data_IF_302472684671
#
_entry.id   IF_302472684671
#
_cell.length_a   1.000
_cell.length_b   1.000
_cell.length_c   1.000
_cell.angle_alpha   90.00
_cell.angle_beta   90.00
_cell.angle_gamma   90.00
#
_symmetry.space_group_name_H-M   'P 1'
#
loop_
_entity.id
_entity.type
_entity.pdbx_description
1 polymer ?
#
# COMPACT_ATOMS: atom_id res chain seq x y z
N UNK A 1 0.99 20.02 -4.11
CA UNK A 1 2.58 19.40 -3.58
C UNK A 1 2.28 17.70 -3.21
N UNK A 2 1.20 17.13 -3.02
CA UNK A 2 1.38 15.83 -2.79
C UNK A 2 2.08 15.06 -3.38
N UNK A 3 2.08 14.74 -4.29
CA UNK A 3 2.57 14.03 -5.58
C UNK A 3 3.95 14.31 -5.64
N UNK A 4 4.41 15.39 -5.50
CA UNK A 4 5.74 15.44 -5.20
C UNK A 4 6.62 15.43 -4.31
N UNK A 5 5.99 15.07 -3.17
CA UNK A 5 5.88 14.74 -1.93
C UNK A 5 6.39 12.96 -1.86
N UNK A 6 5.40 12.71 -2.78
CA UNK A 6 5.34 11.39 -2.13
C UNK A 6 6.62 10.49 -3.45
N UNK A 7 6.37 11.20 -4.89
CA UNK A 7 7.75 10.88 -5.38
C UNK A 7 9.37 10.92 -4.13
N UNK A 8 9.23 11.74 -3.66
CA UNK A 8 10.69 11.92 -2.96
C UNK A 8 10.45 10.77 -2.01
N UNK A 9 9.59 10.54 -1.12
CA UNK A 9 9.55 9.24 -0.50
C UNK A 9 9.36 8.04 -1.28
N UNK A 10 9.27 7.78 -2.44
CA UNK A 10 9.60 6.67 -3.26
C UNK A 10 10.87 6.34 -3.55
N UNK A 11 11.48 7.71 -3.63
CA UNK A 11 12.52 7.71 -4.21
C UNK A 11 13.80 6.94 -3.20
N UNK A 12 13.29 7.61 -1.51
CA UNK A 12 13.58 6.85 -0.64
C UNK A 12 13.66 5.71 0.06
N UNK A 13 12.11 5.43 -0.36
CA UNK A 13 12.43 3.62 -0.42
C UNK A 13 12.56 2.45 -1.75
N UNK A 14 12.62 2.94 -2.66
CA UNK A 14 14.02 2.54 -3.73
C UNK A 14 15.19 2.26 -3.50
N UNK A 15 16.05 3.66 -2.71
CA UNK A 15 17.37 3.56 -2.31
C UNK A 15 17.34 2.57 -1.03
N UNK A 16 16.24 2.51 -0.54
CA UNK A 16 16.26 1.65 1.08
C UNK A 16 15.96 0.14 0.88
N UNK A 17 15.77 -0.31 -0.39
CA UNK A 17 14.90 -1.64 -0.41
C UNK A 17 15.66 -3.00 -1.00
N UNK A 18 16.82 -2.42 -1.68
CA UNK A 18 18.14 -3.61 -1.52
C UNK A 18 18.70 -3.89 -0.33
N UNK A 19 19.00 -2.71 0.65
CA UNK A 19 19.46 -2.71 1.99
C UNK A 19 18.55 -3.31 2.98
N UNK A 20 17.46 -3.39 2.58
CA UNK A 20 16.01 -3.47 3.52
C UNK A 20 15.68 -4.92 3.58
N UNK A 21 15.86 -5.40 2.27
CA UNK A 21 15.90 -6.92 2.15
C UNK A 21 16.85 -8.19 2.61
N UNK A 22 17.85 -7.81 2.97
CA UNK A 22 18.96 -8.15 4.10
C UNK A 22 18.52 -8.04 5.29
N UNK A 23 18.72 -9.04 6.83
CA UNK A 23 18.32 -9.19 7.55
C UNK A 23 19.44 -8.22 8.20
N UNK A 24 20.72 -7.96 7.91
CA UNK A 24 21.87 -7.21 8.67
C UNK A 24 21.82 -5.73 8.03
N UNK A 25 21.62 -5.12 8.90
CA UNK A 25 21.96 -3.29 7.96
C UNK A 25 22.89 -3.03 9.20
N UNK A 26 23.87 -2.50 8.39
CA UNK A 26 25.09 -1.66 8.42
C UNK A 26 24.48 -0.63 9.13
N UNK A 27 25.67 -0.01 9.85
CA UNK A 27 24.78 1.14 11.32
C UNK A 27 24.71 2.48 10.24
N UNK A 28 24.77 3.00 9.24
CA UNK A 28 24.57 4.35 8.34
C UNK A 28 23.10 3.98 8.18
N UNK A 29 22.81 3.03 7.17
CA UNK A 29 21.81 2.42 6.68
C UNK A 29 20.60 1.87 7.62
N UNK A 30 20.96 1.38 9.39
CA UNK A 30 20.15 1.16 10.58
C UNK A 30 19.83 3.02 10.82
N UNK A 31 20.71 3.68 10.51
CA UNK A 31 20.17 5.34 11.06
C UNK A 31 19.66 6.31 10.40
N UNK A 32 19.49 5.36 9.00
CA UNK A 32 18.39 6.22 7.69
C UNK A 32 17.24 5.04 7.87
N UNK A 33 17.43 4.28 8.62
CA UNK A 33 16.15 3.49 8.36
C UNK A 33 15.31 3.80 9.60
N UNK A 34 15.98 4.40 11.31
CA UNK A 34 15.41 4.98 12.11
C UNK A 34 15.04 6.64 11.61
N UNK A 35 15.58 7.00 10.80
CA UNK A 35 15.45 8.75 10.68
C UNK A 35 13.87 8.45 9.35
N UNK A 36 13.95 7.51 8.92
CA UNK A 36 12.86 7.12 7.54
C UNK A 36 11.53 6.93 9.02
N UNK A 37 11.61 5.93 10.11
CA UNK A 37 10.75 5.63 10.67
C UNK A 37 9.96 6.87 11.08
N UNK A 38 10.65 7.98 11.58
CA UNK A 38 10.30 8.94 12.11
C UNK A 38 9.61 9.71 11.29
N UNK A 39 9.94 10.41 9.98
CA UNK A 39 9.33 10.68 9.40
C UNK A 39 7.88 10.46 9.04
N UNK A 40 8.15 8.60 8.71
CA UNK A 40 6.63 7.90 8.71
C UNK A 40 5.58 8.41 10.15
N UNK A 41 6.10 8.16 11.07
CA UNK A 41 5.47 8.58 12.30
C UNK A 41 4.49 9.90 12.15
N UNK A 42 5.84 11.36 12.03
CA UNK A 42 5.32 12.49 11.67
C UNK A 42 4.22 12.58 10.52
N UNK A 43 4.60 12.12 9.39
CA UNK A 43 3.29 11.65 8.92
C UNK A 43 1.93 11.00 9.42
N UNK A 44 1.88 9.88 9.79
CA UNK A 44 1.01 9.16 10.15
C UNK A 44 -0.29 10.04 11.35
N UNK A 45 1.11 10.69 12.13
CA UNK A 45 0.29 11.71 13.51
C UNK A 45 -0.59 12.64 12.22
N UNK A 46 0.06 13.67 11.66
CA UNK A 46 -0.19 15.24 11.06
C UNK A 46 -0.82 14.95 9.97
N UNK A 47 -0.92 13.84 8.81
CA UNK A 47 -1.58 13.83 7.50
C UNK A 47 -1.75 12.30 7.28
N UNK A 48 -2.42 11.45 8.10
CA UNK A 48 -2.76 10.39 7.66
C UNK A 48 -3.45 10.13 6.48
N UNK A 49 -4.13 11.08 5.60
CA UNK A 49 -4.93 10.90 4.70
C UNK A 49 -3.34 10.81 3.35
N UNK A 50 -2.71 11.65 3.30
CA UNK A 50 -1.35 11.33 2.58
C UNK A 50 -1.13 10.26 2.76
N UNK A 51 -0.75 9.64 3.78
CA UNK A 51 -0.30 8.44 3.79
C UNK A 51 -1.39 6.88 3.63
N UNK A 52 -2.43 7.70 3.51
CA UNK A 52 -3.73 6.69 3.00
C UNK A 52 -3.70 6.51 1.44
N UNK A 53 -3.60 7.91 0.57
CA UNK A 53 -4.09 8.61 -0.46
C UNK A 53 -2.67 7.67 -1.44
N UNK A 54 -1.48 7.16 -1.03
CA UNK A 54 -0.41 6.86 -1.31
C UNK A 54 -0.45 5.64 -0.93
N UNK A 55 -0.60 4.84 -0.44
CA UNK A 55 -0.19 3.54 0.33
C UNK A 55 0.05 2.64 -0.56
N UNK A 56 -0.66 2.36 -1.43
CA UNK A 56 -0.03 1.38 -2.51
C UNK A 56 1.64 1.36 -3.24
N UNK A 57 1.27 2.47 -3.64
CA UNK A 57 2.59 3.13 -4.19
C UNK A 57 3.69 3.11 -3.49
N UNK A 58 3.50 3.00 -1.93
CA UNK A 58 4.65 2.83 -0.98
C UNK A 58 4.79 1.91 -0.46
N UNK A 59 4.07 1.09 -0.70
CA UNK A 59 3.64 -0.56 0.05
C UNK A 59 4.22 -1.39 -1.41
N UNK A 60 4.59 -0.72 -2.89
CA UNK A 60 5.06 -1.85 -3.79
C UNK A 60 6.73 -1.26 -3.79
N UNK A 61 7.27 -0.50 -3.02
CA UNK A 61 8.60 -0.05 -2.94
C UNK A 61 8.87 -0.52 -1.74
N UNK A 62 8.22 -0.82 -0.71
CA UNK A 62 8.90 -0.99 0.92
C UNK A 62 9.23 -2.77 0.74
N UNK A 63 9.97 -3.27 0.61
CA UNK A 63 9.88 -4.57 1.14
C UNK A 63 8.88 -5.57 1.96
N UNK A 64 8.35 -6.70 1.61
CA UNK A 64 7.45 -7.22 2.41
C UNK A 64 8.16 -7.45 4.11
N UNK A 65 9.28 -7.96 4.35
CA UNK A 65 9.75 -8.12 5.71
C UNK A 65 10.03 -6.64 6.36
N UNK A 66 9.82 -5.57 5.85
CA UNK A 66 9.74 -4.22 6.17
C UNK A 66 8.57 -4.16 7.33
N UNK A 67 8.14 -5.21 7.94
CA UNK A 67 6.58 -5.05 8.68
C UNK A 67 6.26 -3.55 9.33
N UNK A 68 7.21 -3.18 10.49
CA UNK A 68 7.12 -2.22 10.83
C UNK A 68 6.71 -0.82 9.61
N UNK A 69 7.27 -0.52 8.79
CA UNK A 69 7.22 0.42 7.59
C UNK A 69 5.83 0.67 6.84
N UNK A 70 5.76 -0.74 6.96
CA UNK A 70 4.07 -0.88 6.39
C UNK A 70 2.84 -0.86 7.10
N UNK A 71 3.48 -1.25 8.37
CA UNK A 71 2.27 -0.70 9.29
C UNK A 71 1.78 0.49 9.62
N UNK A 72 3.08 1.32 9.52
CA UNK A 72 2.83 2.89 9.80
C UNK A 72 2.31 3.52 8.52
N UNK A 73 2.08 3.01 7.22
CA UNK A 73 1.46 3.27 5.96
C UNK A 73 -0.07 2.89 6.03
N UNK A 74 -0.06 1.69 6.33
CA UNK A 74 -1.30 0.97 6.54
C UNK A 74 -2.24 1.11 7.44
N UNK A 75 -2.12 1.40 8.51
CA UNK A 75 -2.97 2.10 9.48
C UNK A 75 -2.77 3.45 9.71
N UNK A 76 -2.58 4.07 8.63
CA UNK A 76 -3.34 5.72 8.31
C UNK A 76 -4.79 5.26 7.79
N UNK A 77 -5.43 6.15 8.41
CA UNK A 77 -7.01 6.26 7.78
C UNK A 77 -7.26 7.78 8.16
N UNK A 78 -8.58 8.26 7.56
CA UNK A 78 -8.45 9.75 7.35
C UNK A 78 -9.20 10.31 8.75
N UNK A 79 -9.14 10.98 9.11
CA UNK A 79 -9.24 11.39 10.33
C UNK A 79 -10.51 12.17 11.00
N UNK A 80 -11.66 12.11 10.18
CA UNK A 80 -13.33 12.03 10.22
C UNK A 80 -13.47 10.23 10.30
N UNK A 81 -13.09 9.47 10.27
CA UNK A 81 -13.59 7.58 10.08
C UNK A 81 -13.26 7.62 11.78
N UNK A 82 -14.27 7.24 12.10
CA UNK A 82 -14.38 6.24 13.78
C UNK A 82 -14.25 5.05 13.48
N UNK A 83 -12.78 3.90 13.74
CA UNK A 83 -12.92 2.72 13.88
C UNK A 83 -13.42 2.28 15.14
N UNK A 84 -14.41 1.08 14.68
CA UNK A 84 -14.73 0.39 16.03
C UNK A 84 -13.46 -0.01 16.27
N UNK A 85 -14.07 -0.53 18.03
CA UNK A 85 -13.07 -1.39 18.78
C UNK A 85 -12.85 -3.14 18.02
N UNK A 86 -11.86 -3.77 17.56
CA UNK A 86 -12.00 -4.74 17.10
C UNK A 86 -12.36 -5.44 18.16
N UNK A 87 -12.08 -5.38 19.52
CA UNK A 87 -12.35 -6.17 20.26
C UNK A 87 -14.17 -6.36 21.12
N UNK A 88 -14.53 -5.36 20.35
CA UNK A 88 -16.23 -5.22 20.52
C UNK A 88 -16.82 -6.60 20.62
N UNK A 89 -17.48 -7.04 21.57
CA UNK A 89 -18.48 -8.60 21.57
C UNK A 89 -19.31 -8.02 20.62
N UNK A 90 -20.30 -9.10 19.69
CA UNK A 90 -20.57 -9.33 18.50
C UNK A 90 -20.82 -8.02 18.10
N UNK A 91 -19.64 -7.43 17.53
CA UNK A 91 -19.07 -6.19 16.32
C UNK A 91 -19.67 -7.06 14.86
N UNK A 92 -20.40 -5.98 14.50
CA UNK A 92 -21.45 -6.34 12.91
C UNK A 92 -20.58 -5.29 12.19
N UNK A 93 -19.49 -6.14 11.24
CA UNK A 93 -18.92 -5.63 10.68
C UNK A 93 -19.36 -5.21 9.24
N UNK A 94 -20.68 -6.26 8.76
CA UNK A 94 -21.65 -5.51 7.73
C UNK A 94 -22.47 -4.47 7.71
N UNK A 95 -22.83 -4.10 8.98
CA UNK A 95 -23.89 -3.18 9.33
C UNK A 95 -22.95 -1.86 9.26
N UNK A 96 -21.49 -1.72 8.75
CA UNK A 96 -21.04 -0.49 8.90
C UNK A 96 -21.14 0.10 7.54
N UNK A 97 -21.15 1.18 7.43
CA UNK A 97 -21.98 2.14 6.36
C UNK A 97 -20.87 2.24 5.75
N UNK A 98 -19.30 2.42 6.21
CA UNK A 98 -18.43 2.46 5.45
C UNK A 98 -17.77 1.08 4.20
N UNK A 99 -18.28 -0.19 4.91
CA UNK A 99 -17.47 -0.91 4.07
C UNK A 99 -18.27 -0.75 2.21
N UNK A 100 -19.62 0.00 2.33
CA UNK A 100 -20.17 0.34 1.01
C UNK A 100 -19.07 1.16 -0.08
N UNK A 101 -18.38 1.87 1.18
CA UNK A 101 -17.40 3.06 0.31
C UNK A 101 -16.30 2.47 -0.33
N UNK A 102 -15.76 2.98 -1.20
CA UNK A 102 -14.40 2.12 -2.04
C UNK A 102 -13.04 3.32 -1.27
N UNK A 103 -11.86 2.94 -0.65
CA UNK A 103 -11.27 3.96 0.03
C UNK A 103 -10.83 4.69 -1.65
N UNK A 104 -10.33 6.06 -0.67
CA UNK A 104 -9.65 6.63 -2.10
C UNK A 104 -8.14 5.82 -2.11
N UNK A 105 -7.82 6.28 -3.30
CA UNK A 105 -6.40 5.65 -3.93
C UNK A 105 -5.71 5.98 -4.95
N UNK A 106 -4.96 6.48 -5.08
CA UNK A 106 -3.61 7.40 -6.19
C UNK A 106 -2.85 6.11 -6.84
N UNK A 107 -3.77 5.69 -7.24
CA UNK A 107 -3.39 4.01 -8.14
C UNK A 107 -3.37 4.38 -10.01
N UNK A 108 -2.33 4.31 -10.80
CA UNK A 108 -2.26 3.83 -11.86
C UNK A 108 -1.97 2.60 -12.50
N UNK A 109 -3.28 2.09 -12.44
CA UNK A 109 -3.54 0.76 -13.05
C UNK A 109 -2.97 0.20 -14.17
N UNK A 110 -3.21 1.57 -15.17
CA UNK A 110 -2.62 1.74 -16.70
C UNK A 110 -0.92 1.06 -16.76
N UNK A 111 -0.27 1.94 -15.60
CA UNK A 111 1.32 1.55 -15.68
C UNK A 111 1.53 0.52 -15.23
N UNK A 112 0.89 -0.40 -14.25
CA UNK A 112 0.73 -1.42 -13.21
C UNK A 112 0.63 -2.95 -14.10
N UNK A 113 -0.32 -2.86 -15.00
CA UNK A 113 -1.19 -4.05 -15.83
C UNK A 113 -0.23 -4.20 -17.16
N UNK A 114 0.65 -4.94 -17.20
CA UNK A 114 1.50 -4.96 -18.77
C UNK A 114 0.54 -4.46 -19.75
N UNK A 115 0.53 -3.46 -20.48
CA UNK A 115 0.18 -3.63 -21.69
C UNK A 115 0.34 -4.36 -22.95
N UNK A 116 -0.78 -4.35 -23.51
CA UNK A 116 -0.80 -5.44 -24.26
C UNK A 116 -2.67 -6.77 -24.36
N UNK A 117 -2.28 -7.73 -24.52
CA UNK A 117 -3.25 -8.67 -24.74
C UNK A 117 -3.95 -9.28 -23.16
N UNK A 118 -3.04 -8.78 -22.47
CA UNK A 118 -3.38 -9.75 -20.89
C UNK A 118 -4.46 -8.72 -20.02
N UNK A 119 -4.31 -7.29 -20.52
CA UNK A 119 -5.81 -6.59 -19.76
C UNK A 119 -7.30 -7.18 -20.70
N UNK A 120 -7.15 -7.14 -22.16
CA UNK A 120 -7.97 -7.60 -22.43
C UNK A 120 -8.36 -9.27 -22.32
N UNK A 121 -7.85 -10.26 -22.02
CA UNK A 121 -7.45 -11.67 -21.61
C UNK A 121 -8.38 -11.90 -20.24
N UNK A 122 -7.63 -10.62 -18.83
CA UNK A 122 -8.18 -10.79 -17.78
C UNK A 122 -9.60 -10.37 -17.82
N UNK A 123 -10.21 -9.23 -18.37
CA UNK A 123 -11.12 -8.47 -18.43
C UNK A 123 -12.32 -9.64 -19.41
N UNK A 124 -12.24 -10.45 -20.29
CA UNK A 124 -12.38 -11.53 -21.00
C UNK A 124 -13.12 -12.37 -19.52
N UNK A 125 -11.68 -13.03 -19.09
CA UNK A 125 -12.04 -13.80 -18.18
C UNK A 125 -12.97 -13.65 -16.95
N UNK A 126 -12.90 -12.23 -16.51
CA UNK A 126 -13.46 -11.98 -15.57
C UNK A 126 -15.30 -12.04 -15.91
N UNK A 127 -15.48 -11.68 -17.04
CA UNK A 127 -16.62 -10.97 -17.72
C UNK A 127 -17.20 -12.61 -18.28
N UNK A 128 -16.70 -13.32 -18.73
CA UNK A 128 -17.11 -15.24 -19.15
C UNK A 128 -16.96 -16.37 -18.37
N UNK A 129 -16.06 -16.04 -17.66
CA UNK A 129 -15.44 -16.56 -16.68
C UNK A 129 -14.94 -18.30 -17.50
N UNK A 130 -13.89 -17.73 -18.83
CA UNK A 130 -13.57 -18.69 -19.75
C UNK A 130 -12.92 -17.83 -20.66
N UNK A 131 -11.75 -18.48 -21.00
CA UNK A 131 -11.82 -20.19 -21.15
C UNK A 131 -10.74 -20.33 -19.78
N UNK A 132 -10.51 -21.24 -19.66
CA UNK A 132 -9.84 -21.76 -18.06
C UNK A 132 -8.34 -22.17 -18.07
N UNK A 133 -7.38 -22.13 -19.45
CA UNK A 133 -6.34 -21.82 -19.76
C UNK A 133 -5.81 -20.68 -19.26
N UNK A 134 -6.57 -19.14 -19.17
CA UNK A 134 -6.16 -18.26 -18.93
C UNK A 134 -5.77 -18.31 -17.22
N UNK A 135 -6.13 -18.91 -16.34
CA UNK A 135 -5.57 -19.14 -14.99
C UNK A 135 -3.97 -20.05 -15.14
N UNK A 136 -4.40 -20.91 -16.17
CA UNK A 136 -2.49 -21.45 -16.24
C UNK A 136 -1.67 -21.11 -16.52
N UNK A 137 -1.66 -19.94 -17.30
CA UNK A 137 -1.28 -18.91 -18.03
C UNK A 137 -0.74 -17.71 -17.67
N UNK A 138 -1.77 -17.17 -16.00
CA UNK A 138 -0.85 -16.37 -14.83
C UNK A 138 -0.31 -17.17 -14.22
N UNK A 139 0.81 -18.17 -13.94
CA UNK A 139 1.36 -18.77 -13.41
C UNK A 139 2.90 -17.93 -13.64
#
# INVERSE_FOLDING_TARGET
GWGMYATLLIDLFKFLDPFLRNTELAPPVMTMYKGTLKVLLVLLHDFPEFLCDYHYGFCDEIPPNCIQMRNLILSAFPRNMRLPDPFTPNLKVDLLAEIAVPPRAVINYNALIPAGSFKNDLDAYLKARAPVTFLSELR
#
